data_IF_008015513454
#
_entry.id   IF_008015513454
#
_cell.length_a   1.000
_cell.length_b   1.000
_cell.length_c   1.000
_cell.angle_alpha   90.00
_cell.angle_beta   90.00
_cell.angle_gamma   90.00
#
_symmetry.space_group_name_H-M   'P 1'
#
loop_
_entity.id
_entity.type
_entity.pdbx_description
1 polymer ?
#
# COMPACT_ATOMS: atom_id res chain seq x y z
N UNK A 1 5.86 -17.56 2.91
CA UNK A 1 6.82 -16.60 2.79
C UNK A 1 8.61 -17.50 3.17
N UNK A 2 9.64 -17.51 2.48
CA UNK A 2 10.92 -18.31 2.93
C UNK A 2 11.33 -16.70 3.35
N UNK A 3 12.51 -17.41 4.38
CA UNK A 3 13.41 -16.36 5.25
C UNK A 3 14.78 -17.13 5.06
N UNK A 4 15.72 -16.08 4.81
CA UNK A 4 17.01 -16.74 5.13
C UNK A 4 17.44 -16.07 6.42
N UNK A 5 17.79 -17.44 7.40
CA UNK A 5 19.10 -17.12 8.73
C UNK A 5 19.87 -17.60 8.68
N UNK A 6 21.43 -16.92 8.37
CA UNK A 6 22.80 -17.51 8.50
C UNK A 6 22.81 -17.69 10.21
N UNK A 7 24.07 -18.57 10.10
CA UNK A 7 24.47 -19.12 11.41
C UNK A 7 23.89 -19.93 12.13
N UNK A 8 22.59 -20.40 11.92
CA UNK A 8 22.25 -21.00 13.12
C UNK A 8 22.36 -22.43 13.34
N UNK A 9 22.45 -23.26 14.29
CA UNK A 9 23.40 -24.62 14.70
C UNK A 9 22.39 -25.54 14.16
N UNK A 10 23.09 -26.75 13.95
CA UNK A 10 22.51 -27.67 12.93
C UNK A 10 21.00 -28.96 13.88
N UNK A 11 21.53 -28.67 15.37
CA UNK A 11 20.82 -29.45 16.63
C UNK A 11 19.09 -28.55 16.50
N UNK A 12 19.39 -27.30 16.01
CA UNK A 12 18.44 -26.22 16.59
C UNK A 12 17.53 -26.30 15.38
N UNK A 13 16.12 -26.18 16.33
CA UNK A 13 14.84 -26.37 15.03
C UNK A 13 13.92 -25.33 15.10
N UNK A 14 13.54 -24.35 14.23
CA UNK A 14 12.53 -23.04 14.13
C UNK A 14 11.35 -23.62 14.56
N UNK A 15 10.53 -22.80 15.56
CA UNK A 15 8.82 -22.35 16.27
C UNK A 15 8.29 -20.96 15.93
N UNK A 16 7.69 -21.11 15.22
CA UNK A 16 6.49 -19.83 15.03
C UNK A 16 6.11 -19.96 16.33
N UNK A 17 5.98 -18.91 17.22
CA UNK A 17 5.33 -18.42 18.26
C UNK A 17 3.80 -17.99 18.25
N UNK A 18 2.57 -18.40 18.14
CA UNK A 18 1.70 -17.99 17.96
C UNK A 18 1.02 -17.60 18.95
N UNK A 19 -0.51 -16.83 19.15
CA UNK A 19 -0.88 -16.46 20.14
C UNK A 19 -1.80 -17.32 21.03
N UNK A 20 -1.79 -18.77 20.46
CA UNK A 20 -2.23 -20.26 21.41
C UNK A 20 -1.35 -21.25 21.07
N UNK A 21 -0.50 -21.46 19.97
CA UNK A 21 0.65 -22.63 20.17
C UNK A 21 2.18 -22.28 19.86
N UNK A 22 2.84 -23.35 20.14
CA UNK A 22 4.61 -23.29 19.58
C UNK A 22 3.75 -24.18 18.38
N UNK A 23 4.15 -23.68 17.29
CA UNK A 23 4.23 -24.37 15.75
C UNK A 23 4.94 -24.40 15.20
N UNK A 24 5.47 -25.81 14.59
CA UNK A 24 7.02 -26.38 14.21
C UNK A 24 7.15 -25.82 12.97
N UNK A 25 7.99 -24.94 12.06
CA UNK A 25 8.10 -24.37 11.12
C UNK A 25 8.51 -25.33 9.75
N UNK A 26 8.18 -25.57 8.67
CA UNK A 26 9.22 -26.12 7.92
C UNK A 26 10.37 -25.51 7.44
N UNK A 27 11.64 -25.95 7.05
CA UNK A 27 12.74 -25.56 7.03
C UNK A 27 13.48 -26.45 6.24
N UNK A 28 14.87 -26.05 5.53
CA UNK A 28 15.69 -26.59 4.96
C UNK A 28 17.04 -26.21 5.00
N UNK A 29 18.23 -26.53 5.14
CA UNK A 29 19.35 -26.12 4.74
C UNK A 29 19.60 -25.68 3.69
N UNK A 30 20.40 -24.25 3.83
CA UNK A 30 21.06 -24.24 1.97
C UNK A 30 22.36 -23.54 2.65
N UNK A 31 22.96 -23.40 1.42
CA UNK A 31 24.46 -22.06 1.75
C UNK A 31 24.04 -21.19 2.12
N UNK A 32 24.95 -20.49 3.00
CA UNK A 32 24.59 -19.53 3.84
C UNK A 32 23.82 -19.53 5.11
N UNK A 33 22.87 -20.19 5.24
CA UNK A 33 22.39 -20.17 6.30
C UNK A 33 20.87 -22.19 6.55
N UNK A 34 20.02 -21.86 6.98
CA UNK A 34 18.81 -22.10 7.06
C UNK A 34 17.62 -21.72 6.39
N UNK A 35 16.92 -21.78 5.25
CA UNK A 35 15.45 -21.52 5.04
C UNK A 35 14.69 -21.95 5.87
N UNK A 36 13.43 -20.82 6.03
CA UNK A 36 11.86 -21.28 6.67
C UNK A 36 10.93 -20.96 6.50
N UNK A 37 10.29 -21.49 5.94
CA UNK A 37 8.92 -21.11 5.57
C UNK A 37 7.58 -20.60 6.49
N UNK A 38 7.37 -19.30 6.71
CA UNK A 38 6.07 -19.03 6.72
C UNK A 38 4.94 -19.19 6.35
N UNK A 39 3.73 -20.00 7.07
CA UNK A 39 2.77 -19.97 5.85
C UNK A 39 1.90 -19.03 5.76
N UNK A 40 1.81 -18.39 6.87
CA UNK A 40 0.33 -17.27 7.29
C UNK A 40 1.70 -16.10 7.44
N UNK A 41 0.88 -14.93 6.27
CA UNK A 41 1.37 -13.84 6.19
C UNK A 41 0.82 -12.56 7.42
N UNK A 42 1.61 -12.51 8.15
CA UNK A 42 1.65 -11.40 9.37
C UNK A 42 2.17 -10.10 8.93
N UNK A 43 2.18 -8.39 9.69
CA UNK A 43 2.94 -8.08 9.95
C UNK A 43 4.08 -8.02 10.53
N UNK A 44 4.03 -9.34 11.52
CA UNK A 44 5.14 -10.06 12.58
C UNK A 44 4.51 -10.96 12.98
N UNK A 45 5.90 -11.76 12.86
CA UNK A 45 5.85 -12.78 13.84
C UNK A 45 7.19 -13.01 13.85
N UNK A 46 6.99 -13.88 14.97
CA UNK A 46 8.10 -14.45 16.21
C UNK A 46 8.55 -15.73 16.34
N UNK A 47 9.75 -16.24 15.83
CA UNK A 47 10.31 -16.79 15.67
C UNK A 47 11.36 -17.94 16.83
N UNK A 48 11.16 -18.74 17.66
CA UNK A 48 12.07 -19.17 18.70
C UNK A 48 12.63 -20.36 17.75
N UNK A 49 14.21 -20.14 17.99
CA UNK A 49 14.90 -21.03 17.06
C UNK A 49 15.55 -21.94 18.45
N UNK A 50 15.81 -23.36 18.56
CA UNK A 50 16.00 -24.00 19.73
C UNK A 50 16.07 -25.28 19.94
N UNK A 51 17.30 -26.06 20.29
CA UNK A 51 17.47 -27.37 20.49
C UNK A 51 17.09 -27.85 21.60
N UNK A 52 16.48 -27.54 22.70
CA UNK A 52 16.51 -27.78 24.14
C UNK A 52 15.12 -27.95 23.97
N UNK A 53 14.26 -29.33 24.75
CA UNK A 53 13.26 -29.54 24.20
C UNK A 53 12.75 -28.86 26.12
N UNK A 54 13.12 -28.79 26.79
CA UNK A 54 12.55 -28.15 28.01
C UNK A 54 12.20 -26.66 27.77
N UNK A 55 13.15 -25.91 27.38
CA UNK A 55 12.52 -24.26 26.65
C UNK A 55 11.41 -24.54 25.41
N UNK A 56 11.33 -25.31 24.82
CA UNK A 56 10.34 -25.27 24.15
C UNK A 56 9.46 -26.14 24.41
N UNK A 57 9.19 -27.01 25.36
CA UNK A 57 7.85 -27.16 26.33
C UNK A 57 7.84 -25.74 27.19
N UNK A 58 8.62 -25.52 27.91
CA UNK A 58 8.34 -24.16 28.46
C UNK A 58 7.41 -23.28 27.74
N UNK A 59 8.14 -22.75 26.82
CA UNK A 59 7.08 -21.56 25.69
C UNK A 59 6.08 -22.36 25.74
N UNK A 60 5.60 -24.19 25.17
CA UNK A 60 4.70 -24.19 25.04
C UNK A 60 3.27 -24.02 25.89
N UNK A 61 3.74 -24.25 27.24
CA UNK A 61 2.96 -24.16 28.18
C UNK A 61 2.53 -22.70 28.24
N UNK A 62 3.70 -22.16 28.40
CA UNK A 62 2.94 -20.72 28.63
C UNK A 62 2.08 -19.86 27.27
N UNK A 63 2.17 -20.71 26.38
CA UNK A 63 1.41 -20.15 25.58
C UNK A 63 0.07 -20.78 25.41
N UNK A 64 -0.10 -21.80 25.86
CA UNK A 64 -1.41 -22.74 25.88
C UNK A 64 -2.02 -21.93 27.61
N UNK A 65 -1.74 -21.48 28.28
CA UNK A 65 -1.96 -20.85 29.24
C UNK A 65 -2.81 -19.67 29.09
N UNK A 66 -2.13 -18.75 27.93
CA UNK A 66 -2.85 -17.58 27.95
C UNK A 66 -3.96 -17.90 26.68
N UNK A 67 -4.13 -19.50 25.86
CA UNK A 67 -4.97 -19.65 25.19
C UNK A 67 -6.39 -18.99 24.66
N UNK A 68 -7.07 -19.54 26.55
CA UNK A 68 -8.31 -18.48 26.40
C UNK A 68 -8.65 -17.23 26.41
N UNK A 69 -7.68 -16.08 26.89
CA UNK A 69 -7.60 -14.64 26.67
C UNK A 69 -7.11 -14.75 24.92
N UNK A 70 -6.08 -15.50 24.87
CA UNK A 70 -6.23 -15.20 22.90
C UNK A 70 -7.23 -15.54 22.20
N UNK A 71 -8.03 -16.81 22.82
CA UNK A 71 -9.13 -16.62 21.76
C UNK A 71 -10.75 -15.56 22.47
N UNK A 72 -10.74 -15.09 23.19
CA UNK A 72 -11.26 -13.84 23.14
C UNK A 72 -11.00 -12.84 22.52
N UNK A 73 -9.30 -12.29 22.53
CA UNK A 73 -9.18 -11.50 21.47
C UNK A 73 -9.38 -12.01 19.98
N UNK A 74 -9.45 -13.15 19.57
CA UNK A 74 -9.42 -13.67 17.98
C UNK A 74 -10.44 -13.43 17.82
N UNK A 75 -11.95 -13.44 19.02
CA UNK A 75 -13.46 -13.70 19.10
C UNK A 75 -13.53 -12.46 18.58
N UNK A 76 -12.99 -10.88 18.61
CA UNK A 76 -13.19 -9.83 18.89
C UNK A 76 -12.86 -9.18 17.33
N UNK A 77 -11.40 -9.92 17.22
CA UNK A 77 -10.64 -9.48 15.97
C UNK A 77 -11.56 -10.07 14.85
N UNK A 78 -11.93 -11.09 14.60
CA UNK A 78 -12.45 -12.15 13.93
C UNK A 78 -14.17 -11.38 13.79
N UNK A 79 -15.35 -10.57 14.73
CA UNK A 79 -16.39 -10.14 14.30
C UNK A 79 -16.20 -8.99 13.98
N UNK A 80 -15.14 -8.09 14.36
CA UNK A 80 -14.90 -6.90 13.88
C UNK A 80 -14.53 -6.89 12.64
N UNK A 81 -13.60 -7.63 11.97
CA UNK A 81 -13.19 -8.14 10.33
C UNK A 81 -14.58 -8.19 9.69
N UNK A 82 -15.57 -9.55 10.04
CA UNK A 82 -16.55 -9.29 9.72
C UNK A 82 -17.62 -8.54 9.21
N UNK A 83 -17.68 -7.75 10.51
CA UNK A 83 -18.41 -6.41 10.21
C UNK A 83 -18.14 -5.37 9.18
N UNK A 84 -16.44 -5.58 9.58
CA UNK A 84 -15.90 -4.42 8.41
C UNK A 84 -16.00 -4.62 6.93
N UNK A 85 -15.80 -5.84 6.64
CA UNK A 85 -15.89 -6.73 5.57
C UNK A 85 -17.44 -6.71 4.72
N UNK A 86 -18.19 -6.74 5.75
CA UNK A 86 -19.88 -7.17 4.77
C UNK A 86 -20.97 -5.04 4.67
N UNK A 87 -19.97 -4.77 6.03
CA UNK A 87 -20.56 -3.09 5.85
C UNK A 87 -20.27 -2.73 4.60
N UNK A 88 -18.21 -2.76 4.05
CA UNK A 88 -17.73 -2.51 2.96
C UNK A 88 -18.32 -2.75 1.19
N UNK A 89 -18.76 -4.15 1.98
CA UNK A 89 -19.52 -5.28 0.60
C UNK A 89 -21.01 -3.79 -0.11
N UNK A 90 -21.43 -3.65 1.30
CA UNK A 90 -22.71 -3.20 1.40
C UNK A 90 -22.69 -1.40 0.78
N UNK A 91 -21.40 -1.12 1.06
CA UNK A 91 -21.55 0.44 0.24
C UNK A 91 -19.93 0.65 -0.92
N UNK A 92 -20.25 -0.26 -1.13
CA UNK A 92 -18.96 -0.45 -2.50
C UNK A 92 -20.49 -0.78 -3.64
N UNK A 93 -19.96 0.15 -4.96
CA UNK A 93 -20.51 -0.09 -5.79
C UNK A 93 -20.14 -1.28 -6.73
N UNK A 94 -21.32 -2.17 -7.36
CA UNK A 94 -21.12 -3.22 -8.07
C UNK A 94 -19.89 -3.02 -8.95
N UNK A 95 -19.23 -2.11 -9.50
CA UNK A 95 -18.10 -2.60 -10.30
C UNK A 95 -17.13 -2.67 -9.18
N UNK A 96 -17.32 -1.97 -7.94
CA UNK A 96 -15.91 -2.66 -7.33
C UNK A 96 -15.89 -4.17 -6.60
N UNK A 97 -16.93 -4.52 -6.58
CA UNK A 97 -17.58 -5.82 -6.56
C UNK A 97 -17.25 -6.69 -7.35
N UNK A 98 -17.54 -6.47 -8.80
CA UNK A 98 -16.63 -7.23 -10.10
C UNK A 98 -17.75 -8.47 -9.95
N UNK A 99 -16.59 -10.08 -10.06
CA UNK A 99 -17.29 -11.33 -10.03
C UNK A 99 -16.59 -12.17 -8.67
N UNK A 100 -16.50 -11.36 -7.74
CA UNK A 100 -16.15 -12.16 -6.40
C UNK A 100 -17.14 -13.01 -5.90
N UNK A 101 -16.77 -13.99 -5.42
CA UNK A 101 -17.64 -14.16 -4.52
C UNK A 101 -17.67 -13.78 -2.92
N UNK A 102 -18.43 -12.82 -3.08
CA UNK A 102 -18.55 -11.85 -1.61
C UNK A 102 -19.49 -12.54 -0.82
N UNK A 103 -20.50 -12.89 -1.60
CA UNK A 103 -21.39 -13.87 -0.33
C UNK A 103 -21.14 -14.93 0.08
N UNK A 104 -20.35 -16.08 -0.73
CA UNK A 104 -19.64 -17.33 0.19
C UNK A 104 -18.46 -17.36 0.97
N UNK A 105 -17.47 -16.25 0.59
CA UNK A 105 -16.55 -15.32 1.86
C UNK A 105 -17.07 -14.92 3.04
N UNK A 106 -18.19 -14.22 2.84
CA UNK A 106 -18.76 -14.03 4.22
C UNK A 106 -19.40 -15.22 4.86
N UNK A 107 -19.98 -15.78 4.12
CA UNK A 107 -20.71 -16.80 4.71
C UNK A 107 -19.66 -17.78 5.40
N UNK A 108 -18.66 -17.87 4.94
CA UNK A 108 -17.50 -19.15 5.54
C UNK A 108 -17.06 -18.75 6.37
N UNK A 109 -16.30 -16.84 6.14
CA UNK A 109 -15.66 -16.67 7.40
C UNK A 109 -16.86 -16.46 8.64
N UNK A 110 -18.12 -16.58 8.82
CA UNK A 110 -19.04 -16.61 9.45
C UNK A 110 -18.97 -18.29 10.16
N UNK A 111 -19.58 -19.41 9.35
CA UNK A 111 -19.34 -20.52 9.71
C UNK A 111 -17.90 -20.94 10.71
N UNK A 112 -16.70 -20.11 10.12
CA UNK A 112 -15.41 -20.73 10.60
C UNK A 112 -15.48 -19.98 12.17
N UNK A 113 -16.09 -18.87 12.06
CA UNK A 113 -16.24 -17.99 13.87
C UNK A 113 -17.28 -19.10 14.60
N UNK A 114 -18.78 -19.23 14.12
CA UNK A 114 -19.50 -20.27 14.45
C UNK A 114 -19.18 -21.29 15.46
N UNK A 115 -18.04 -22.02 14.40
CA UNK A 115 -17.86 -23.22 14.50
C UNK A 115 -16.86 -23.19 15.96
N UNK A 116 -15.87 -21.74 16.00
CA UNK A 116 -15.16 -21.67 16.95
C UNK A 116 -15.95 -21.31 18.22
N UNK A 117 -17.01 -20.72 18.37
CA UNK A 117 -17.54 -20.39 19.31
C UNK A 117 -17.90 -21.62 20.08
N UNK A 118 -18.81 -22.51 19.28
CA UNK A 118 -18.80 -23.84 20.08
C UNK A 118 -17.52 -24.26 20.69
N UNK A 119 -16.21 -24.44 20.46
CA UNK A 119 -15.59 -25.23 20.94
C UNK A 119 -14.74 -24.32 21.58
N UNK A 120 -14.93 -23.13 21.96
CA UNK A 120 -14.45 -22.23 22.40
C UNK A 120 -13.04 -22.53 23.94
N UNK A 121 -14.83 -23.20 25.06
CA UNK A 121 -14.69 -22.81 26.18
C UNK A 121 -14.20 -24.45 26.73
N UNK A 122 -14.02 -25.90 25.28
CA UNK A 122 -13.55 -27.02 25.13
C UNK A 122 -12.06 -26.67 25.00
N UNK A 123 -11.40 -26.28 24.04
CA UNK A 123 -9.83 -26.07 23.06
C UNK A 123 -10.56 -24.64 22.85
N UNK A 124 -9.80 -23.91 23.51
CA UNK A 124 -9.42 -22.79 23.26
C UNK A 124 -8.21 -22.59 22.28
N UNK A 125 -7.54 -23.31 22.08
CA UNK A 125 -6.00 -23.30 21.12
C UNK A 125 -6.80 -23.54 19.94
N UNK A 126 -7.60 -24.80 19.50
CA UNK A 126 -8.10 -24.92 18.25
C UNK A 126 -9.34 -23.77 17.97
N UNK A 127 -10.21 -23.16 18.68
CA UNK A 127 -11.09 -21.82 18.44
C UNK A 127 -9.89 -20.92 18.08
N UNK A 128 -9.30 -20.19 18.47
CA UNK A 128 -7.88 -19.42 17.83
C UNK A 128 -8.18 -19.85 16.75
N UNK A 129 -7.64 -20.93 16.01
CA UNK A 129 -6.91 -21.05 14.45
C UNK A 129 -8.05 -20.88 13.71
N UNK A 130 -9.55 -21.15 14.23
CA UNK A 130 -10.76 -21.22 13.33
C UNK A 130 -10.87 -19.28 13.37
N UNK A 131 -11.06 -18.64 14.63
CA UNK A 131 -11.45 -17.36 14.25
C UNK A 131 -9.96 -16.68 13.78
N UNK A 132 -8.80 -17.10 13.50
CA UNK A 132 -7.90 -16.38 12.71
C UNK A 132 -8.07 -16.95 11.18
N UNK A 133 -8.74 -17.87 10.95
CA UNK A 133 -9.20 -18.37 9.14
C UNK A 133 -10.38 -17.26 9.04
N UNK A 134 -11.30 -17.18 10.10
CA UNK A 134 -12.63 -16.10 9.63
C UNK A 134 -11.94 -14.93 9.77
N UNK A 135 -10.97 -14.47 10.59
CA UNK A 135 -10.52 -13.14 9.95
C UNK A 135 -9.75 -12.80 8.77
N UNK A 136 -8.83 -14.21 8.63
CA UNK A 136 -8.20 -13.89 6.81
C UNK A 136 -9.21 -14.06 5.90
N UNK A 137 -10.34 -14.88 5.80
CA UNK A 137 -11.26 -14.96 5.10
C UNK A 137 -12.26 -13.34 4.34
N UNK A 138 -12.57 -13.09 5.28
CA UNK A 138 -13.11 -11.51 5.67
C UNK A 138 -11.91 -10.50 5.33
N UNK A 139 -10.79 -10.36 5.59
CA UNK A 139 -9.62 -9.70 5.13
C UNK A 139 -8.92 -9.91 3.66
N UNK A 140 -8.88 -10.75 3.21
CA UNK A 140 -9.31 -11.05 2.01
C UNK A 140 -10.27 -10.36 0.62
N UNK A 141 -11.39 -10.07 1.72
CA UNK A 141 -12.28 -9.11 0.68
C UNK A 141 -11.64 -7.94 0.39
N UNK A 142 -11.27 -7.25 1.68
CA UNK A 142 -11.27 -5.84 1.70
C UNK A 142 -10.06 -5.89 1.38
N UNK A 143 -8.84 -6.63 0.68
CA UNK A 143 -7.46 -6.79 -0.20
C UNK A 143 -8.09 -6.70 -1.33
N UNK A 144 -8.95 -7.42 -2.29
CA UNK A 144 -9.55 -7.76 -2.80
C UNK A 144 -10.21 -6.19 -3.72
N UNK A 145 -11.15 -5.64 -2.87
CA UNK A 145 -12.24 -4.49 -3.08
C UNK A 145 -10.57 -3.48 -3.55
N UNK A 146 -9.88 -3.51 -2.08
CA UNK A 146 -8.86 -2.50 -2.06
C UNK A 146 -7.96 -2.55 -3.85
N UNK A 147 -7.22 -4.07 -3.93
CA UNK A 147 -6.27 -4.03 -5.19
C UNK A 147 -7.68 -3.69 -6.43
N UNK A 148 -8.61 -4.14 -6.47
CA UNK A 148 -9.42 -2.98 -8.09
C UNK A 148 -9.22 -1.66 -7.80
N UNK A 149 -9.64 -0.92 -6.84
CA UNK A 149 -9.53 0.45 -6.28
C UNK A 149 -7.92 0.91 -6.88
N UNK A 150 -7.15 0.48 -6.63
CA UNK A 150 -5.58 0.93 -6.65
C UNK A 150 -5.29 0.76 -8.22
N UNK A 151 -5.53 -0.27 -9.08
CA UNK A 151 -5.49 -0.87 -10.38
C UNK A 151 -5.58 0.37 -11.07
N UNK A 152 -7.32 0.89 -10.89
CA UNK A 152 -8.54 2.06 -11.54
C UNK A 152 -7.39 3.15 -11.47
N UNK A 153 -6.66 3.79 -10.60
CA UNK A 153 -5.81 4.81 -10.81
C UNK A 153 -4.32 4.23 -11.11
N UNK A 154 -4.01 3.28 -10.80
CA UNK A 154 -2.78 2.76 -11.53
C UNK A 154 -1.42 2.76 -10.40
N UNK A 155 -2.03 3.31 -9.25
CA UNK A 155 -0.72 3.38 -7.53
C UNK A 155 -1.74 3.80 -6.52
N UNK A 156 -1.06 2.89 -5.73
CA UNK A 156 -1.53 3.00 -4.21
C UNK A 156 -1.31 4.11 -3.02
N UNK A 157 -0.48 5.42 -4.10
CA UNK A 157 -0.31 6.53 -3.52
C UNK A 157 -1.18 7.61 -4.80
N UNK A 158 -1.67 6.93 -5.58
CA UNK A 158 -2.43 8.36 -6.38
C UNK A 158 -3.58 9.37 -5.27
N UNK A 159 -4.43 8.23 -4.57
CA UNK A 159 -4.91 8.94 -3.86
C UNK A 159 -5.10 8.63 -2.06
N UNK A 160 -5.06 9.45 -1.17
CA UNK A 160 -4.77 8.77 0.17
C UNK A 160 -6.12 8.08 0.45
N UNK A 161 -7.11 8.00 -0.01
CA UNK A 161 -8.17 7.50 0.29
C UNK A 161 -8.30 5.98 0.13
N UNK A 162 -6.58 4.91 -0.77
CA UNK A 162 -6.25 4.09 -0.66
C UNK A 162 -5.31 3.48 0.68
N UNK A 163 -5.20 4.30 1.55
CA UNK A 163 -3.98 3.86 2.56
C UNK A 163 -4.99 3.24 3.58
N UNK A 164 -6.28 3.36 4.04
CA UNK A 164 -7.04 2.52 4.42
C UNK A 164 -8.11 1.61 4.67
N UNK A 165 -8.58 0.67 4.66
CA UNK A 165 -9.69 0.39 4.43
C UNK A 165 -11.24 0.93 4.50
N UNK A 166 -11.20 1.70 5.98
CA UNK A 166 -11.78 2.67 6.36
C UNK A 166 -12.16 4.08 5.42
N UNK A 167 -11.59 3.86 4.49
CA UNK A 167 -11.63 5.13 3.05
C UNK A 167 -11.59 4.57 1.83
N UNK A 168 -11.78 3.19 1.74
CA UNK A 168 -12.12 2.68 0.62
C UNK A 168 -13.26 2.84 -0.28
N UNK A 169 -14.48 2.93 0.72
CA UNK A 169 -15.82 3.23 -0.12
C UNK A 169 -15.58 4.44 -0.30
N UNK A 170 -15.07 5.01 0.11
CA UNK A 170 -14.80 6.97 -0.41
C UNK A 170 -13.41 6.66 -1.50
N UNK A 171 -12.79 6.06 -1.89
CA UNK A 171 -12.11 5.72 -2.78
C UNK A 171 -12.82 5.77 -4.32
N UNK A 172 -14.06 4.74 -3.69
CA UNK A 172 -14.68 4.26 -5.16
C UNK A 172 -15.67 5.08 -5.38
N UNK A 173 -16.00 6.21 -4.49
CA UNK A 173 -17.27 7.40 -5.29
C UNK A 173 -15.78 8.49 -5.58
N UNK A 174 -15.26 8.24 -5.06
CA UNK A 174 -13.90 9.28 -6.09
C UNK A 174 -13.55 8.49 -7.24
N UNK A 175 -13.45 7.77 -7.56
CA UNK A 175 -13.15 6.74 -9.03
C UNK A 175 -14.58 7.33 -10.21
N UNK A 176 -15.83 7.23 -9.23
CA UNK A 176 -16.93 7.41 -9.90
C UNK A 176 -17.13 8.54 -10.28
N UNK A 177 -16.82 9.59 -9.35
CA UNK A 177 -16.96 11.20 -9.45
C UNK A 177 -15.92 11.35 -10.75
N UNK A 178 -14.76 10.96 -10.66
CA UNK A 178 -13.72 11.32 -11.84
C UNK A 178 -14.14 11.21 -13.06
N UNK A 179 -15.63 9.80 -13.06
CA UNK A 179 -15.64 9.40 -14.37
C UNK A 179 -16.33 11.08 -15.27
N UNK A 180 -17.09 11.72 -14.07
CA UNK A 180 -17.28 12.91 -14.90
C UNK A 180 -17.27 14.60 -14.59
N UNK A 181 -15.72 14.23 -13.97
CA UNK A 181 -15.25 15.32 -14.71
C UNK A 181 -14.07 15.85 -15.56
N UNK A 182 -14.31 16.90 -15.90
CA UNK A 182 -13.05 17.30 -17.13
C UNK A 182 -12.22 17.76 -16.14
N UNK A 183 -10.89 17.85 -16.83
CA UNK A 183 -9.70 18.50 -17.06
C UNK A 183 -9.54 19.92 -17.27
N UNK A 184 -9.52 20.66 -16.27
CA UNK A 184 -9.67 22.30 -16.73
C UNK A 184 -8.22 22.74 -17.37
N UNK A 185 -7.51 23.89 -17.83
CA UNK A 185 -6.07 24.65 -17.93
C UNK A 185 -4.91 24.01 -16.77
N UNK A 186 -4.19 23.61 -17.46
CA UNK A 186 -2.53 23.19 -17.35
C UNK A 186 -2.28 24.50 -16.14
N UNK A 187 -1.94 24.37 -14.87
CA UNK A 187 -1.82 25.23 -14.08
C UNK A 187 0.25 25.64 -13.83
N UNK A 188 0.51 24.53 -14.72
CA UNK A 188 1.94 24.09 -14.41
C UNK A 188 2.26 24.29 -16.33
N UNK A 189 3.07 25.54 -15.94
CA UNK A 189 4.21 25.91 -17.22
C UNK A 189 5.09 25.12 -17.37
N UNK A 190 6.04 25.00 -18.42
CA UNK A 190 7.43 23.97 -18.81
C UNK A 190 7.26 22.76 -18.39
N UNK A 191 6.33 21.99 -18.34
CA UNK A 191 6.32 20.77 -17.73
C UNK A 191 5.80 19.92 -18.99
N UNK A 192 6.33 20.23 -20.32
CA UNK A 192 6.69 19.55 -21.21
C UNK A 192 8.30 19.25 -21.62
N UNK A 193 8.95 20.17 -20.78
CA UNK A 193 10.56 19.92 -20.57
C UNK A 193 11.70 20.45 -21.87
N UNK A 194 10.47 21.30 -22.82
CA UNK A 194 11.62 21.56 -24.23
C UNK A 194 12.47 22.75 -24.11
N UNK A 195 12.52 23.47 -22.92
CA UNK A 195 13.21 25.15 -23.01
C UNK A 195 13.16 24.63 -21.27
N UNK A 196 14.83 25.34 -21.22
CA UNK A 196 15.42 25.84 -20.31
C UNK A 196 15.35 26.78 -19.41
N UNK A 197 15.08 27.87 -20.25
CA UNK A 197 14.45 29.14 -20.25
C UNK A 197 13.08 29.41 -19.51
N UNK A 198 12.24 28.43 -19.98
CA UNK A 198 11.30 28.56 -19.80
C UNK A 198 11.14 27.81 -18.32
N UNK A 199 11.85 27.04 -18.12
CA UNK A 199 11.86 25.89 -16.67
C UNK A 199 11.91 26.89 -15.69
N UNK A 200 13.04 27.90 -16.27
CA UNK A 200 13.95 28.78 -15.35
C UNK A 200 12.75 30.00 -14.69
N UNK A 201 12.14 30.39 -15.77
CA UNK A 201 11.33 31.40 -15.42
C UNK A 201 10.52 31.15 -15.06
N UNK A 202 9.58 29.61 -15.35
CA UNK A 202 8.56 29.75 -14.82
C UNK A 202 8.83 29.11 -13.36
N UNK A 203 9.39 29.00 -12.67
CA UNK A 203 10.16 29.14 -11.29
C UNK A 203 10.64 27.23 -10.93
N UNK A 204 10.39 26.69 -11.79
CA UNK A 204 11.36 25.18 -11.19
C UNK A 204 12.39 25.41 -10.99
N UNK A 205 12.74 24.94 -9.97
CA UNK A 205 14.10 24.17 -9.12
C UNK A 205 14.47 23.38 -8.91
N UNK A 206 16.46 22.90 -9.51
CA UNK A 206 16.18 22.18 -8.46
C UNK A 206 17.72 22.34 -7.50
N UNK A 207 17.49 21.42 -7.13
CA UNK A 207 18.94 21.28 -6.10
C UNK A 207 19.49 20.24 -6.18
N UNK A 208 21.27 20.24 -6.26
CA UNK A 208 22.25 19.30 -5.83
C UNK A 208 22.55 19.17 -4.69
N UNK A 209 22.68 18.13 -3.98
CA UNK A 209 23.43 18.03 -2.44
C UNK A 209 24.79 18.46 -2.60
N UNK A 210 25.78 19.35 -1.90
CA UNK A 210 27.35 18.96 -1.88
C UNK A 210 27.90 18.36 -1.23
N UNK A 211 28.37 17.28 -1.94
CA UNK A 211 29.13 16.00 -1.29
C UNK A 211 30.45 16.36 -1.71
N UNK A 212 31.53 14.97 -1.26
CA UNK A 212 33.03 14.93 -1.63
C UNK A 212 32.58 13.84 -2.69
N UNK A 213 31.43 12.89 -2.24
CA UNK A 213 31.45 11.30 -2.92
C UNK A 213 30.69 11.35 -4.29
N UNK A 214 29.65 12.22 -4.30
CA UNK A 214 28.48 12.13 -5.29
C UNK A 214 28.65 13.45 -5.83
N UNK A 215 28.26 13.29 -7.32
CA UNK A 215 28.19 14.13 -8.14
C UNK A 215 26.50 14.11 -9.00
N UNK A 216 25.55 15.53 -9.16
CA UNK A 216 24.21 15.22 -9.32
C UNK A 216 24.57 16.13 -10.69
N UNK A 217 23.23 16.30 -11.50
CA UNK A 217 23.26 16.61 -12.73
C UNK A 217 21.95 16.77 -13.28
N UNK A 218 21.17 18.00 -14.01
CA UNK A 218 20.21 18.00 -14.52
C UNK A 218 20.19 18.79 -15.69
N UNK A 219 19.68 17.87 -16.74
CA UNK A 219 19.88 17.96 -17.93
C UNK A 219 18.86 18.47 -18.84
N UNK A 220 18.75 19.00 -20.09
CA UNK A 220 17.39 18.62 -20.87
C UNK A 220 18.05 17.38 -21.91
N UNK A 221 17.22 15.97 -22.20
CA UNK A 221 17.98 15.14 -22.90
C UNK A 221 16.96 14.77 -24.26
N UNK A 222 17.45 14.96 -25.47
CA UNK A 222 17.12 14.68 -26.63
C UNK A 222 16.55 13.15 -26.85
N UNK A 223 17.32 12.34 -26.11
CA UNK A 223 17.26 10.82 -26.18
C UNK A 223 15.64 10.17 -25.59
N UNK A 224 14.78 9.86 -26.80
CA UNK A 224 13.72 8.79 -26.00
C UNK A 224 12.82 9.90 -25.10
N UNK A 225 12.57 11.06 -25.59
CA UNK A 225 11.54 11.99 -25.01
C UNK A 225 10.03 11.23 -24.94
N UNK A 226 9.29 11.05 -23.89
CA UNK A 226 7.97 11.04 -24.05
C UNK A 226 7.04 11.06 -24.98
N UNK A 227 6.87 12.66 -24.79
CA UNK A 227 6.38 13.51 -25.68
C UNK A 227 7.10 14.53 -25.95
N UNK A 228 6.97 15.12 -27.54
CA UNK A 228 7.66 16.43 -28.21
C UNK A 228 9.34 16.15 -28.40
N UNK A 229 10.21 16.78 -28.14
CA UNK A 229 12.06 16.69 -28.23
C UNK A 229 12.57 16.34 -27.75
N UNK A 230 12.09 16.88 -26.15
CA UNK A 230 13.03 17.32 -25.07
C UNK A 230 12.67 16.24 -23.83
N UNK A 231 12.93 15.64 -22.78
CA UNK A 231 13.20 15.25 -21.41
C UNK A 231 13.96 16.05 -20.37
N UNK A 232 13.76 16.38 -19.16
CA UNK A 232 14.41 16.58 -18.26
C UNK A 232 15.22 15.18 -17.81
N UNK A 233 16.59 15.15 -17.96
CA UNK A 233 16.97 13.43 -17.27
C UNK A 233 17.99 14.43 -15.84
N UNK A 234 17.20 13.71 -15.13
CA UNK A 234 17.99 13.91 -13.93
C UNK A 234 19.04 12.88 -13.43
N UNK A 235 20.24 12.73 -13.26
CA UNK A 235 21.28 12.06 -12.83
C UNK A 235 22.47 12.28 -11.61
N UNK A 236 22.86 11.18 -10.72
CA UNK A 236 23.74 11.43 -9.56
C UNK A 236 24.42 10.33 -10.00
N UNK A 237 25.96 10.53 -9.55
CA UNK A 237 27.08 9.69 -9.79
C UNK A 237 28.16 9.89 -8.62
N UNK A 238 28.84 8.30 -8.48
CA UNK A 238 30.17 8.78 -7.69
C UNK A 238 31.30 9.35 -8.37
N UNK A 239 31.87 10.46 -7.50
CA UNK A 239 32.74 11.47 -8.25
C UNK A 239 34.08 10.57 -8.55
N UNK A 240 34.38 9.17 -7.35
CA UNK A 240 35.00 8.58 -7.84
C UNK A 240 34.43 7.11 -7.61
N UNK A 241 34.62 6.24 -9.01
CA UNK A 241 33.65 5.05 -9.08
C UNK A 241 34.34 4.19 -7.73
N UNK A 242 35.42 4.12 -7.72
CA UNK A 242 36.17 2.81 -6.51
C UNK A 242 35.75 3.74 -5.42
N UNK A 243 35.22 4.42 -4.61
CA UNK A 243 35.02 5.09 -3.55
C UNK A 243 33.34 5.45 -3.54
N UNK A 244 32.59 4.59 -4.69
CA UNK A 244 30.99 4.70 -4.52
C UNK A 244 30.33 3.80 -3.39
N UNK A 245 29.82 5.57 -2.95
CA UNK A 245 29.04 4.94 -1.10
C UNK A 245 27.98 3.70 -1.57
N UNK A 246 28.06 2.68 -0.73
CA UNK A 246 27.28 1.66 -0.83
C UNK A 246 25.84 2.28 -0.42
N UNK A 247 25.69 3.36 0.10
CA UNK A 247 24.59 4.09 0.86
C UNK A 247 24.18 4.92 0.88
N UNK A 248 22.88 5.65 0.36
CA UNK A 248 22.56 6.91 0.36
C UNK A 248 21.42 7.54 0.95
N UNK A 249 21.32 7.82 2.21
CA UNK A 249 20.90 8.48 3.22
C UNK A 249 20.12 9.35 2.74
N UNK A 250 20.42 10.14 1.96
CA UNK A 250 19.76 11.65 1.23
C UNK A 250 19.30 11.74 0.18
N UNK A 251 18.70 12.06 -0.64
CA UNK A 251 18.67 12.41 -2.13
C UNK A 251 19.74 13.42 -2.41
N UNK A 252 20.74 12.98 -3.49
CA UNK A 252 22.00 13.55 -3.60
C UNK A 252 21.18 14.97 -4.46
N UNK A 253 19.58 14.50 -5.53
CA UNK A 253 19.52 15.53 -6.33
C UNK A 253 17.87 15.14 -6.19
N UNK A 254 17.53 16.81 -6.47
CA UNK A 254 15.97 16.53 -6.73
C UNK A 254 15.25 18.07 -7.36
N UNK A 255 14.59 18.00 -8.16
CA UNK A 255 14.15 18.70 -8.89
C UNK A 255 11.98 19.52 -8.42
N UNK A 256 11.76 20.57 -7.96
CA UNK A 256 10.36 20.81 -7.55
C UNK A 256 9.76 21.71 -8.77
N UNK A 257 9.13 21.47 -8.92
CA UNK A 257 7.95 22.36 -9.46
C UNK A 257 8.17 23.87 -8.92
N UNK A 258 6.97 24.81 -9.79
CA UNK A 258 6.96 26.26 -9.42
C UNK A 258 5.72 26.09 -8.44
N UNK A 259 5.64 27.22 -7.38
CA UNK A 259 4.36 26.80 -6.63
C UNK A 259 2.62 26.78 -7.05
N UNK A 260 2.06 26.00 -7.31
CA UNK A 260 1.02 26.15 -7.46
C UNK A 260 -0.54 26.38 -6.76
N UNK A 261 -1.29 27.52 -7.01
CA UNK A 261 -1.97 27.79 -6.13
C UNK A 261 -3.66 27.77 -6.87
N UNK A 262 -4.12 27.10 -6.54
CA UNK A 262 -6.05 27.12 -6.68
C UNK A 262 -6.96 27.23 -5.56
N UNK A 263 -8.15 27.42 -5.28
CA UNK A 263 -8.67 27.71 -4.41
C UNK A 263 -9.25 26.12 -3.60
N UNK A 264 -9.41 26.34 -2.13
CA UNK A 264 -9.59 25.42 -1.25
C UNK A 264 -10.74 24.25 -1.71
N UNK A 265 -11.09 22.96 -1.45
CA UNK A 265 -11.67 21.97 -1.87
C UNK A 265 -11.68 21.96 -3.53
N UNK A 266 -10.59 22.66 -4.19
CA UNK A 266 -10.34 21.75 -5.91
C UNK A 266 -9.59 21.10 -5.49
N UNK A 267 -10.31 19.45 -6.37
CA UNK A 267 -9.59 18.54 -7.04
C UNK A 267 -8.18 18.61 -7.80
N UNK A 268 -7.48 18.35 -7.62
CA UNK A 268 -6.43 18.58 -8.41
C UNK A 268 -5.83 17.31 -8.99
N UNK A 269 -5.87 17.09 -10.25
CA UNK A 269 -4.67 15.71 -11.26
C UNK A 269 -3.38 16.77 -11.43
N UNK A 270 -2.50 15.65 -10.38
CA UNK A 270 -1.04 15.62 -11.03
C UNK A 270 -0.78 14.76 -11.76
N UNK A 271 0.18 14.59 -13.37
CA UNK A 271 0.45 13.85 -13.97
C UNK A 271 2.24 14.00 -13.88
N UNK A 272 2.51 12.54 -14.38
CA UNK A 272 3.85 12.88 -14.50
C UNK A 272 4.26 11.54 -15.35
N UNK A 273 5.06 11.52 -16.39
CA UNK A 273 5.70 10.23 -17.06
C UNK A 273 7.24 10.41 -16.77
N UNK A 274 7.69 9.21 -16.43
CA UNK A 274 8.87 9.29 -15.64
C UNK A 274 9.50 7.59 -16.17
N UNK A 275 10.72 7.75 -16.86
CA UNK A 275 11.35 6.90 -17.42
C UNK A 275 13.20 6.45 -16.49
N UNK A 276 12.64 5.38 -15.33
CA UNK A 276 14.59 4.99 -14.89
C UNK A 276 14.37 3.51 -15.32
N UNK A 277 15.89 3.92 -16.41
CA UNK A 277 15.96 2.76 -17.04
C UNK A 277 16.61 1.88 -16.76
N UNK A 278 17.73 2.10 -15.30
CA UNK A 278 18.58 1.46 -15.03
C UNK A 278 18.23 1.06 -13.49
N UNK A 279 18.28 0.08 -12.50
CA UNK A 279 18.19 0.17 -11.47
C UNK A 279 19.27 1.55 -10.37
N UNK A 280 18.65 1.92 -9.77
CA UNK A 280 19.46 2.89 -8.57
C UNK A 280 20.16 2.24 -7.74
N UNK A 281 21.66 2.82 -7.50
CA UNK A 281 21.81 2.00 -6.53
C UNK A 281 22.03 2.63 -5.41
N UNK A 282 22.66 2.31 -4.07
CA UNK A 282 22.51 2.94 -3.12
C UNK A 282 21.36 3.35 -1.96
N UNK A 283 20.29 3.01 -2.93
CA UNK A 283 18.93 3.52 -2.20
C UNK A 283 17.90 2.31 -2.60
N UNK A 284 17.26 1.94 -1.94
CA UNK A 284 15.50 0.90 -2.25
C UNK A 284 14.26 1.65 -2.83
N UNK A 285 14.51 3.16 -2.89
CA UNK A 285 13.20 3.65 -3.30
C UNK A 285 13.17 4.36 -4.51
N UNK A 286 14.38 4.42 -5.06
CA UNK A 286 14.70 5.00 -6.48
C UNK A 286 14.17 6.20 -6.69
N UNK A 287 13.60 6.81 -8.24
CA UNK A 287 13.32 8.01 -8.37
C UNK A 287 11.73 8.16 -7.12
N UNK A 288 11.74 9.16 -6.12
CA UNK A 288 10.87 9.44 -5.82
C UNK A 288 9.86 10.49 -6.21
N UNK A 289 8.77 10.48 -6.24
CA UNK A 289 7.52 11.41 -6.98
C UNK A 289 6.54 11.88 -5.60
N UNK A 290 6.66 13.13 -5.19
CA UNK A 290 5.64 13.35 -4.24
C UNK A 290 5.10 15.25 -4.34
N UNK A 291 4.15 15.51 -3.68
CA UNK A 291 3.41 16.65 -3.87
C UNK A 291 3.76 16.83 -1.92
N UNK A 292 3.41 18.63 -2.01
CA UNK A 292 3.60 19.13 -0.81
C UNK A 292 2.26 18.67 0.11
N UNK A 293 1.11 18.46 -0.19
CA UNK A 293 0.13 18.10 0.34
C UNK A 293 0.45 16.31 1.25
N UNK A 294 0.48 15.60 0.33
CA UNK A 294 0.79 14.34 0.83
C UNK A 294 1.67 14.02 1.65
N UNK A 295 3.03 14.61 0.58
CA UNK A 295 4.17 14.65 1.53
C UNK A 295 5.02 13.20 0.96
N UNK A 296 6.19 12.95 1.00
CA UNK A 296 7.31 11.89 0.75
C UNK A 296 6.21 10.35 1.21
N UNK A 297 5.48 10.62 2.51
CA UNK A 297 4.96 9.68 2.82
C UNK A 297 4.09 8.28 1.58
N UNK A 298 3.21 9.93 1.29
CA UNK A 298 2.68 9.16 -0.05
C UNK A 298 3.35 9.35 -1.24
N UNK A 299 4.83 9.12 -1.57
CA UNK A 299 5.43 9.09 -2.96
C UNK A 299 5.45 8.03 -3.71
N UNK A 300 5.12 8.30 -4.86
CA UNK A 300 5.27 6.71 -6.24
C UNK A 300 7.06 7.05 -5.85
N UNK A 301 7.28 5.46 -5.49
CA UNK A 301 8.79 5.18 -5.46
C UNK A 301 8.95 4.04 -7.19
N UNK A 302 9.30 4.80 -8.00
CA UNK A 302 9.79 4.08 -9.37
C UNK A 302 11.25 3.92 -8.99
N UNK A 303 11.28 2.43 -9.06
CA UNK A 303 11.99 1.76 -9.60
C UNK A 303 12.64 1.57 -10.98
N UNK A 304 13.50 0.85 -11.95
CA UNK A 304 14.05 0.56 -13.19
C UNK A 304 12.70 -0.12 -13.52
N UNK A 305 12.15 0.73 -15.15
CA UNK A 305 11.45 0.80 -15.91
C UNK A 305 11.46 0.18 -17.08
N UNK A 306 10.87 -0.46 -17.98
CA UNK A 306 11.53 -0.99 -19.40
C UNK A 306 11.04 0.08 -20.34
N UNK A 307 10.08 1.52 -19.89
CA UNK A 307 9.82 2.33 -20.66
C UNK A 307 9.19 3.22 -20.04
N UNK A 308 9.09 4.09 -20.56
CA UNK A 308 8.08 5.63 -19.89
C UNK A 308 6.72 5.09 -18.92
N UNK A 309 6.64 5.24 -17.86
CA UNK A 309 5.61 4.92 -17.30
C UNK A 309 5.02 6.34 -16.61
N UNK A 310 3.78 6.45 -17.18
CA UNK A 310 2.42 7.58 -16.57
C UNK A 310 2.38 7.45 -15.20
N UNK A 311 2.15 7.96 -14.62
CA UNK A 311 2.08 8.52 -13.03
C UNK A 311 0.87 9.58 -12.64
N UNK A 312 -0.10 9.40 -11.48
CA UNK A 312 -1.07 10.38 -11.44
C UNK A 312 -0.92 10.49 -9.94
N UNK A 313 -1.49 11.31 -9.25
CA UNK A 313 -1.53 11.98 -8.64
C UNK A 313 -3.21 13.02 -7.71
N UNK A 314 -3.88 12.66 -7.47
CA UNK A 314 -5.17 13.23 -7.02
C UNK A 314 -4.70 13.63 -5.17
N UNK A 315 -5.28 15.09 -5.64
CA UNK A 315 -5.29 15.89 -4.28
C UNK A 315 -6.57 17.29 -4.16
N UNK A 316 -6.66 17.42 -2.78
CA UNK A 316 -7.95 18.54 -2.91
C UNK A 316 -7.02 19.19 -2.13
N UNK A 317 -6.63 20.41 -2.67
CA UNK A 317 -6.61 22.15 -2.13
C UNK A 317 -7.24 21.96 -0.67
N UNK A 318 -6.46 21.88 0.34
CA UNK A 318 -6.49 22.39 1.88
C UNK A 318 -7.08 23.49 2.29
N UNK A 319 -7.57 23.52 2.90
CA UNK A 319 -8.12 25.16 3.42
C UNK A 319 -6.56 26.05 4.09
N UNK A 320 -7.07 26.59 3.91
CA UNK A 320 -6.33 28.17 4.39
C UNK A 320 -6.10 27.69 6.17
N UNK A 321 -4.95 27.60 6.42
CA UNK A 321 -4.60 27.38 7.75
C UNK A 321 -4.90 29.14 8.48
N UNK A 322 -5.79 28.38 9.97
CA UNK A 322 -6.40 29.92 10.89
C UNK A 322 -5.14 30.13 11.21
N UNK A 323 -3.70 29.84 11.43
CA UNK A 323 -3.08 30.50 11.91
C UNK A 323 -1.68 31.00 10.88
N UNK A 324 -1.89 30.92 9.36
CA UNK A 324 -1.02 31.74 8.55
C UNK A 324 -1.54 32.96 8.04
N UNK A 325 -0.72 33.86 8.25
CA UNK A 325 -0.52 35.40 7.89
C UNK A 325 -1.64 35.51 6.87
N UNK A 326 -1.15 34.53 5.44
CA UNK A 326 -1.85 34.63 4.48
C UNK A 326 -2.98 33.50 4.79
N UNK A 327 -4.11 34.54 4.44
CA UNK A 327 -5.72 33.67 4.29
C UNK A 327 -5.88 32.86 3.17
N UNK A 328 -4.93 32.64 2.69
CA UNK A 328 -4.69 31.42 1.40
C UNK A 328 -4.36 30.27 1.73
N UNK A 329 -4.98 29.49 0.76
CA UNK A 329 -4.45 28.08 1.06
C UNK A 329 -3.10 27.55 0.97
N UNK A 330 -2.35 26.63 1.64
CA UNK A 330 -0.86 26.56 1.16
C UNK A 330 -0.93 26.28 -0.29
N UNK A 331 0.54 26.73 -1.22
CA UNK A 331 0.43 26.43 -2.55
C UNK A 331 0.92 24.92 -2.47
N UNK A 332 0.66 24.04 -3.75
CA UNK A 332 1.32 22.86 -4.53
C UNK A 332 2.68 22.76 -4.85
N UNK A 333 3.09 22.32 -4.60
CA UNK A 333 4.53 21.66 -5.36
C UNK A 333 4.82 20.57 -5.60
N UNK A 334 4.98 19.75 -6.49
CA UNK A 334 5.89 18.40 -7.29
C UNK A 334 7.49 18.39 -6.60
N UNK A 335 7.63 17.57 -5.96
CA UNK A 335 9.28 17.38 -6.00
C UNK A 335 9.78 15.70 -7.22
N UNK A 336 10.66 16.29 -7.81
CA UNK A 336 10.79 14.29 -8.19
C UNK A 336 12.36 14.84 -7.65
N UNK A 337 12.55 13.34 -6.75
CA UNK A 337 13.64 13.42 -6.26
C UNK A 337 14.69 11.85 -6.16
N UNK A 338 16.26 12.16 -6.75
CA UNK A 338 16.96 10.69 -7.26
C UNK A 338 17.31 10.41 -6.18
N UNK A 339 16.87 9.50 -5.43
CA UNK A 339 17.43 9.00 -3.94
C UNK A 339 18.72 8.42 -3.83
N UNK A 340 19.48 8.06 -5.01
CA UNK A 340 20.81 7.00 -4.88
C UNK A 340 21.50 7.58 -6.34
N UNK A 341 22.40 6.56 -6.44
CA UNK A 341 23.44 6.64 -7.82
C UNK A 341 22.49 5.55 -9.06
N UNK A 342 22.56 6.55 -10.16
CA UNK A 342 21.88 6.43 -11.30
C UNK A 342 21.03 7.44 -11.97
N UNK A 343 19.88 7.28 -13.17
CA UNK A 343 19.51 8.47 -13.82
C UNK A 343 18.03 8.05 -13.45
N UNK A 344 17.24 8.84 -13.94
CA UNK A 344 16.07 8.89 -14.54
C UNK A 344 15.73 10.10 -15.30
N UNK A 345 14.58 10.18 -15.86
CA UNK A 345 13.82 10.99 -16.53
C UNK A 345 12.68 11.79 -16.99
N UNK A 346 12.25 12.63 -16.81
CA UNK A 346 10.94 12.82 -16.60
C UNK A 346 10.30 13.75 -17.47
N UNK A 347 9.13 13.82 -17.99
CA UNK A 347 8.88 14.56 -19.00
C UNK A 347 7.23 14.77 -18.68
N UNK A 348 5.93 15.42 -19.67
CA UNK A 348 4.57 15.70 -19.64
C UNK A 348 4.09 15.83 -18.01
N UNK A 349 5.13 16.70 -17.12
CA UNK A 349 3.86 17.05 -16.02
C UNK A 349 3.26 18.11 -16.22
N UNK A 350 2.03 17.67 -15.74
CA UNK A 350 0.87 18.97 -15.44
C UNK A 350 0.06 19.04 -14.28
N UNK A 351 -0.04 19.85 -14.07
CA UNK A 351 -1.42 19.92 -12.95
C UNK A 351 -2.95 20.87 -12.99
N UNK A 352 -3.64 19.86 -13.25
CA UNK A 352 -4.73 20.54 -13.82
C UNK A 352 -5.77 20.28 -12.68
N UNK A 353 -7.14 21.59 -12.74
CA UNK A 353 -7.95 21.38 -11.71
C UNK A 353 -9.04 20.35 -12.29
N UNK A 354 -9.53 19.27 -11.66
CA UNK A 354 -10.91 18.68 -12.17
C UNK A 354 -11.94 19.07 -11.77
N UNK A 355 -12.88 19.67 -12.74
CA UNK A 355 -14.64 20.46 -12.38
C UNK A 355 -15.24 19.21 -12.88
N UNK A 356 -16.41 18.97 -11.90
CA UNK A 356 -17.88 18.26 -12.66
C UNK A 356 -18.56 18.48 -13.39
N UNK A 357 -18.61 18.02 -14.51
CA UNK A 357 -19.44 18.23 -15.35
C UNK A 357 -21.19 18.99 -14.87
N UNK A 358 -21.36 18.36 -14.19
CA UNK A 358 -23.15 18.19 -13.66
C UNK A 358 -23.15 18.47 -12.55
N UNK A 359 -24.04 19.47 -11.94
CA UNK A 359 -24.20 19.76 -10.41
C UNK A 359 -24.96 18.18 -9.67
N UNK A 360 -23.77 17.58 -8.60
CA UNK A 360 -24.10 16.50 -8.46
C UNK A 360 -24.90 16.54 -7.69
N UNK A 361 -25.63 15.50 -6.67
CA UNK A 361 -26.55 15.85 -5.38
C UNK A 361 -25.96 16.99 -4.52
N UNK A 362 -26.70 17.36 -3.98
CA UNK A 362 -26.05 18.23 -3.02
C UNK A 362 -25.36 17.47 -1.72
N UNK A 363 -24.25 17.86 -1.57
CA UNK A 363 -23.36 16.56 -0.53
C UNK A 363 -23.27 17.42 0.69
N UNK A 364 -24.75 16.62 1.28
CA UNK A 364 -24.70 17.24 2.80
C UNK A 364 -23.57 16.57 3.15
N UNK A 365 -22.86 17.25 3.76
CA UNK A 365 -21.58 17.06 5.36
C UNK A 365 -22.58 16.34 6.21
N UNK A 366 -21.76 14.90 6.24
CA UNK A 366 -22.94 14.22 7.44
C UNK A 366 -21.92 14.69 8.20
N UNK A 367 -20.76 15.21 8.07
CA UNK A 367 -20.30 15.98 9.29
C UNK A 367 -21.10 16.88 9.88
N UNK A 368 -22.42 16.30 10.24
CA UNK A 368 -23.25 17.34 11.77
C UNK A 368 -22.39 16.19 12.99
N UNK A 369 -21.39 16.58 13.44
CA UNK A 369 -20.88 15.87 14.13
C UNK A 369 -19.53 16.71 15.08
N UNK A 370 -19.42 18.05 15.58
CA UNK A 370 -18.90 18.52 16.45
C UNK A 370 -18.08 17.55 17.75
N UNK A 371 -17.55 16.64 17.00
CA UNK A 371 -16.54 15.34 17.53
C UNK A 371 -14.88 16.02 17.68
N UNK A 372 -14.45 17.10 18.64
CA UNK A 372 -13.15 16.89 19.07
C UNK A 372 -12.85 15.10 18.78
N UNK A 373 -11.35 14.87 18.67
CA UNK A 373 -10.86 14.17 19.19
C UNK A 373 -11.13 13.36 20.26
N UNK A 374 -11.81 12.38 20.65
CA UNK A 374 -11.97 11.80 22.02
C UNK A 374 -10.65 12.03 23.08
N UNK A 375 -10.99 12.63 24.13
CA UNK A 375 -9.69 13.05 24.78
C UNK A 375 -9.14 11.29 25.30
N UNK A 376 -7.84 11.48 25.76
CA UNK A 376 -7.76 9.45 26.05
C UNK A 376 -8.90 9.35 27.33
N UNK A 377 -8.93 10.24 28.69
CA UNK A 377 -10.19 9.90 29.36
C UNK A 377 -11.38 9.69 29.14
N UNK A 378 -11.87 10.30 28.02
CA UNK A 378 -13.13 9.86 27.21
C UNK A 378 -12.96 8.32 27.09
N UNK A 379 -12.36 7.98 26.40
CA UNK A 379 -11.94 6.57 25.44
C UNK A 379 -11.88 5.65 26.94
N UNK A 380 -11.21 5.89 27.78
CA UNK A 380 -10.89 4.71 29.11
C UNK A 380 -12.54 4.99 30.01
N UNK A 381 -12.96 5.74 30.27
CA UNK A 381 -14.39 6.41 30.84
C UNK A 381 -15.98 6.10 29.92
N UNK A 382 -15.85 6.05 28.50
CA UNK A 382 -16.62 6.05 28.00
C UNK A 382 -17.25 4.48 27.86
N UNK A 383 -17.92 4.32 28.80
CA UNK A 383 -19.04 2.83 28.51
C UNK A 383 -20.14 2.53 26.94
N UNK A 384 -19.13 2.52 25.54
CA UNK A 384 -19.40 1.93 24.86
C UNK A 384 -18.38 1.66 23.65
N UNK A 385 -18.06 0.39 24.19
CA UNK A 385 -17.92 -0.89 23.95
C UNK A 385 -19.07 -0.77 22.69
N UNK A 386 -19.36 -0.50 21.67
CA UNK A 386 -19.58 -1.00 20.55
C UNK A 386 -19.18 -2.61 20.90
N UNK A 387 -19.50 -3.45 21.42
CA UNK A 387 -19.28 -4.60 21.24
C UNK A 387 -19.22 -5.33 19.81
N UNK A 388 -18.17 -6.10 19.56
CA UNK A 388 -18.48 -6.39 18.26
C UNK A 388 -19.78 -7.08 18.19
N UNK A 389 -20.82 -7.44 17.20
CA UNK A 389 -22.00 -8.52 17.64
C UNK A 389 -21.56 -9.91 17.71
N UNK A 390 -22.04 -10.13 18.64
CA UNK A 390 -22.08 -11.41 19.67
C UNK A 390 -21.84 -12.27 18.64
N UNK A 391 -21.23 -13.00 18.14
CA UNK A 391 -21.24 -13.96 17.53
C UNK A 391 -21.49 -15.10 18.62
N UNK A 392 -23.11 -15.86 17.46
CA UNK A 392 -23.57 -17.15 18.35
C UNK A 392 -23.21 -18.22 17.64
N UNK A 393 -23.12 -19.09 17.87
CA UNK A 393 -23.16 -20.75 17.62
C UNK A 393 -24.69 -21.22 17.40
N UNK A 394 -25.34 -21.26 16.75
CA UNK A 394 -26.24 -22.24 16.33
C UNK A 394 -26.21 -23.40 16.25
N UNK A 395 -27.16 -24.72 17.40
CA UNK A 395 -27.25 -25.83 17.63
C UNK A 395 -26.49 -26.63 16.90
N UNK A 396 -25.27 -27.13 16.93
CA UNK A 396 -24.65 -28.31 16.37
C UNK A 396 -24.18 -27.51 14.76
N UNK A 397 -23.04 -26.72 15.19
CA UNK A 397 -22.45 -26.14 13.66
C UNK A 397 -21.50 -27.18 13.27
N UNK A 398 -21.87 -27.60 11.73
CA UNK A 398 -20.95 -28.55 10.80
C UNK A 398 -19.75 -27.85 10.86
N UNK A 399 -18.24 -28.66 11.41
CA UNK A 399 -17.06 -28.16 10.86
C UNK A 399 -17.11 -27.59 9.88
N UNK A 400 -16.30 -26.53 9.63
CA UNK A 400 -16.16 -26.18 7.92
C UNK A 400 -14.96 -27.24 7.21
N UNK A 401 -15.35 -27.65 6.47
CA UNK A 401 -14.68 -28.90 5.74
C UNK A 401 -14.30 -28.04 4.57
N UNK A 402 -14.59 -27.23 3.90
CA UNK A 402 -13.79 -26.39 2.56
C UNK A 402 -11.99 -26.56 3.08
N UNK A 403 -11.85 -26.65 1.63
CA UNK A 403 -10.29 -26.08 1.69
C UNK A 403 -10.24 -24.39 1.26
N UNK A 404 -10.84 -23.65 1.64
CA UNK A 404 -10.68 -21.86 0.93
C UNK A 404 -9.18 -21.97 -0.08
N UNK A 405 -9.91 -21.65 -1.28
CA UNK A 405 -8.44 -21.69 -2.12
C UNK A 405 -7.30 -20.31 -1.85
N UNK A 406 -8.13 -19.27 -1.01
CA UNK A 406 -7.48 -18.30 -0.99
C UNK A 406 -6.66 -18.80 0.37
N UNK A 407 -6.15 -19.88 0.98
CA UNK A 407 -5.16 -20.29 2.17
C UNK A 407 -3.98 -20.11 1.91
N UNK A 408 -3.73 -20.60 0.27
CA UNK A 408 -2.62 -20.47 -0.71
C UNK A 408 -1.90 -18.68 -0.37
N UNK A 409 -1.10 -18.24 0.07
CA UNK A 409 -0.96 -16.64 -0.15
C UNK A 409 0.02 -17.14 -1.60
N UNK A 410 -0.03 -18.14 -2.36
CA UNK A 410 -0.21 -18.18 -4.07
C UNK A 410 -1.56 -17.72 -4.14
N UNK A 411 -1.73 -16.61 -5.53
CA UNK A 411 -2.81 -16.29 -6.41
C UNK A 411 -3.95 -17.39 -6.12
N UNK A 412 -4.84 -17.71 -6.04
CA UNK A 412 -5.48 -18.90 -6.29
C UNK A 412 -5.57 -18.39 -7.82
N UNK A 413 -4.97 -19.59 -8.38
CA UNK A 413 -4.92 -19.86 -10.02
C UNK A 413 -7.23 -20.02 -9.92
N UNK A 414 -7.48 -19.19 -9.88
CA UNK A 414 -9.48 -19.01 -9.99
C UNK A 414 -9.78 -19.25 -11.38
N UNK A 415 -9.42 -20.69 -11.81
CA UNK A 415 -9.98 -20.89 -12.77
C UNK A 415 -9.70 -20.41 -14.31
N UNK A 416 -9.91 -20.73 -15.63
CA UNK A 416 -9.10 -20.48 -17.26
C UNK A 416 -9.30 -19.28 -17.50
N UNK A 417 -8.69 -18.12 -17.73
CA UNK A 417 -8.98 -17.07 -18.51
C UNK A 417 -9.21 -17.93 -20.13
N UNK A 418 -10.39 -17.98 -20.52
CA UNK A 418 -10.63 -18.66 -21.69
C UNK A 418 -11.64 -17.45 -22.30
N UNK A 419 -11.71 -16.59 -21.48
CA UNK A 419 -12.56 -15.13 -22.18
C UNK A 419 -11.87 -13.66 -21.54
N UNK A 420 -11.49 -12.92 -21.99
CA UNK A 420 -11.15 -11.44 -22.21
C UNK A 420 -12.52 -11.14 -20.95
N UNK A 421 -11.83 -10.71 -19.51
CA UNK A 421 -12.54 -9.73 -18.67
C UNK A 421 -13.21 -8.94 -19.08
N UNK A 422 -14.54 -8.65 -18.69
CA UNK A 422 -14.66 -6.83 -18.73
C UNK A 422 -13.65 -6.13 -17.96
N UNK A 423 -12.42 -5.83 -18.32
CA UNK A 423 -11.48 -5.34 -18.02
C UNK A 423 -11.92 -4.25 -17.18
N UNK A 424 -11.50 -3.74 -16.15
CA UNK A 424 -12.08 -2.66 -15.21
C UNK A 424 -11.59 -1.59 -15.73
N UNK A 425 -12.68 -0.35 -15.76
CA UNK A 425 -12.59 0.73 -16.05
C UNK A 425 -11.29 1.10 -16.42
N UNK A 426 -10.85 1.26 -17.95
CA UNK A 426 -9.17 1.77 -18.05
C UNK A 426 -8.93 2.88 -17.57
N UNK A 427 -7.95 3.22 -16.32
CA UNK A 427 -7.33 3.98 -15.28
C UNK A 427 -6.98 4.93 -16.85
N UNK A 428 -6.94 6.14 -16.48
CA UNK A 428 -6.05 7.24 -17.02
C UNK A 428 -4.73 7.13 -16.88
N UNK A 429 -4.16 5.88 -16.41
CA UNK A 429 -2.76 5.58 -15.93
C UNK A 429 -2.29 5.01 -17.49
N UNK A 430 -3.10 3.84 -17.92
CA UNK A 430 -2.86 3.23 -18.92
C UNK A 430 -1.91 1.73 -18.24
N UNK A 431 -1.68 2.21 -17.20
CA UNK A 431 -0.40 0.85 -16.86
C UNK A 431 -1.70 -0.10 -15.80
N UNK A 432 -0.95 -1.30 -16.60
CA UNK A 432 -1.63 -3.01 -15.81
C UNK A 432 -0.14 -2.98 -14.68
N UNK A 433 0.27 -2.18 -13.60
CA UNK A 433 1.34 -2.69 -12.70
C UNK A 433 0.42 -3.56 -11.51
N UNK A 434 1.06 -4.67 -11.36
CA UNK A 434 0.89 -5.56 -9.91
C UNK A 434 1.38 -4.41 -8.89
N UNK A 435 0.83 -3.87 -7.84
CA UNK A 435 1.61 -3.34 -6.94
C UNK A 435 2.51 -4.43 -6.03
N UNK A 436 2.14 -5.37 -6.57
CA UNK A 436 3.27 -6.51 -5.66
C UNK A 436 4.04 -7.16 -5.96
N UNK A 437 4.31 -6.87 -7.16
CA UNK A 437 5.63 -7.63 -7.68
C UNK A 437 7.06 -6.87 -7.27
N UNK A 438 6.92 -7.44 -6.16
CA UNK A 438 8.97 -6.86 -5.45
C UNK A 438 9.53 -7.36 -6.96
N UNK A 439 10.43 -7.13 -7.39
CA UNK A 439 11.84 -7.21 -7.94
C UNK A 439 12.55 -8.10 -7.68
N UNK A 440 12.34 -9.69 -8.02
CA UNK A 440 12.93 -10.80 -7.66
C UNK A 440 14.38 -10.24 -8.11
N UNK A 441 15.63 -9.95 -7.27
CA UNK A 441 16.70 -9.95 -7.90
C UNK A 441 17.14 -10.63 -8.48
N UNK A 442 17.73 -10.75 -9.84
CA UNK A 442 17.84 -11.78 -10.80
C UNK A 442 19.28 -12.03 -9.95
N UNK A 443 19.36 -13.49 -9.32
CA UNK A 443 20.82 -14.31 -8.80
C UNK A 443 21.37 -14.10 -10.10
N UNK A 444 22.34 -13.34 -10.78
CA UNK A 444 23.17 -13.86 -11.70
C UNK A 444 23.66 -15.10 -11.66
N UNK A 445 23.31 -16.27 -12.18
CA UNK A 445 23.98 -17.77 -12.70
C UNK A 445 24.48 -17.33 -14.07
N UNK A 446 25.99 -17.72 -14.12
CA UNK A 446 26.62 -17.42 -14.95
C UNK A 446 27.92 -18.33 -14.35
N UNK A 447 28.82 -18.98 -15.09
CA UNK A 447 29.29 -18.95 -16.50
C UNK A 447 28.11 -19.51 -17.93
#
# INVERSE_FOLDING_TARGET
>A
MNILIPGIPEAHRPWEITHSTLRPLQHRRVTGGVTMTLDNFHAAAVILISNDPSATAHVQELVRRNAPTAALLARSQAAGAIARSSRLATELPPEALGHFPVTEMLAEALQEAQYAESIITHDPTAAVKKLERSRAIAGQLERLFWERGVTATGSMVASPLTTSSATLSDHWRMLDALQSTNAGKNLLEGGSMEEINTLSSAGWRHFVRPTEQVKGSVELSTHTPAEGKRSLRISAAAINPEEAPLVIETPPIWITTPPITAPAGTLLEIVAKVWVPNPIQGSVDGLLVFDSYGGPALAERVNKTESWRRLVLYRIVPPAHAHEVTQSPPPLTVTFALTGLGNAQIDSVSIRPLTRTRQGPTVTSTTTGNRSFPKPEEILNGNQTQMAPTLTAPPNPTEPQSAWPGMSLEWPKMLPFTKPEPTPPQGPSGSTIDPFKRARGASSVEP
#
